data_IF_464230077330
#
_entry.id   IF_464230077330
#
_cell.length_a   1.000
_cell.length_b   1.000
_cell.length_c   1.000
_cell.angle_alpha   90.00
_cell.angle_beta   90.00
_cell.angle_gamma   90.00
#
_symmetry.space_group_name_H-M   'P 1'
#
loop_
_entity.id
_entity.type
_entity.pdbx_description
1 polymer ?
#
# COMPACT_ATOMS: atom_id res chain seq x y z
N UNK A 1 -23.71 -30.62 -37.38
CA UNK A 1 -23.13 -31.47 -35.60
C UNK A 1 -21.54 -31.43 -36.21
N UNK A 2 -20.82 -29.78 -35.13
CA UNK A 2 -19.15 -30.07 -35.63
C UNK A 2 -18.57 -31.18 -34.61
N UNK A 3 -17.46 -31.64 -34.80
CA UNK A 3 -17.00 -32.53 -33.79
C UNK A 3 -16.65 -31.87 -33.02
N UNK A 4 -16.65 -32.49 -31.17
CA UNK A 4 -15.90 -31.62 -30.87
C UNK A 4 -14.28 -32.11 -30.67
N UNK A 5 -14.11 -30.90 -30.68
CA UNK A 5 -12.17 -30.89 -30.97
C UNK A 5 -11.65 -32.17 -29.72
N UNK A 6 -10.82 -33.11 -30.39
CA UNK A 6 -10.03 -34.07 -29.96
C UNK A 6 -9.13 -33.10 -28.62
N UNK A 7 -8.73 -34.08 -27.57
CA UNK A 7 -7.81 -33.90 -25.66
C UNK A 7 -6.54 -33.08 -26.94
N UNK A 8 -6.03 -33.27 -27.75
CA UNK A 8 -4.97 -32.83 -28.15
C UNK A 8 -5.05 -31.44 -28.91
N UNK A 9 -6.08 -31.21 -29.15
CA UNK A 9 -6.71 -29.75 -29.99
C UNK A 9 -6.84 -29.13 -28.68
N UNK A 10 -7.65 -29.13 -28.04
CA UNK A 10 -7.68 -28.68 -26.50
C UNK A 10 -6.83 -28.44 -25.88
N UNK A 11 -5.87 -28.89 -25.86
CA UNK A 11 -4.75 -28.78 -24.64
C UNK A 11 -3.69 -28.04 -25.94
N UNK A 12 -3.68 -27.98 -27.21
CA UNK A 12 -2.87 -27.11 -28.04
C UNK A 12 -3.41 -25.51 -28.04
N UNK A 13 -4.78 -25.36 -28.01
CA UNK A 13 -5.14 -24.38 -27.80
C UNK A 13 -5.35 -23.61 -26.69
N UNK A 14 -5.28 -24.37 -25.38
CA UNK A 14 -5.35 -24.13 -23.91
C UNK A 14 -3.94 -23.50 -23.78
N UNK A 15 -2.80 -24.37 -24.45
CA UNK A 15 -1.94 -24.16 -24.19
C UNK A 15 -0.92 -22.68 -24.96
N UNK A 16 -1.29 -22.51 -26.24
CA UNK A 16 -1.03 -21.83 -27.26
C UNK A 16 -1.80 -20.53 -27.18
N UNK A 17 -2.97 -20.25 -26.91
CA UNK A 17 -3.93 -19.35 -27.14
C UNK A 17 -4.78 -18.39 -25.79
N UNK A 18 -4.82 -19.58 -24.87
CA UNK A 18 -5.77 -19.26 -23.70
C UNK A 18 -5.17 -18.95 -22.70
N UNK A 19 -4.11 -19.72 -21.93
CA UNK A 19 -3.01 -19.35 -20.89
C UNK A 19 -2.15 -18.02 -21.43
N UNK A 20 -1.59 -17.69 -22.36
CA UNK A 20 -0.99 -16.66 -23.03
C UNK A 20 -1.95 -15.39 -22.76
N UNK A 21 -3.04 -15.59 -23.32
CA UNK A 21 -3.96 -14.27 -23.34
C UNK A 21 -4.39 -14.00 -21.91
N UNK A 22 -4.99 -14.81 -20.95
CA UNK A 22 -5.17 -14.88 -19.70
C UNK A 22 -4.13 -14.35 -19.19
N UNK A 23 -2.84 -14.61 -18.87
CA UNK A 23 -2.03 -14.27 -18.49
C UNK A 23 -1.66 -12.77 -18.80
N UNK A 24 -1.63 -12.19 -20.43
CA UNK A 24 -1.43 -11.07 -20.32
C UNK A 24 -2.55 -10.38 -20.04
N UNK A 25 -3.73 -10.04 -20.10
CA UNK A 25 -4.98 -9.97 -19.30
C UNK A 25 -4.51 -8.98 -17.88
N UNK A 26 -4.03 -10.20 -17.30
CA UNK A 26 -3.53 -10.15 -15.73
C UNK A 26 -3.11 -9.09 -15.72
N UNK A 27 -1.93 -9.00 -16.65
CA UNK A 27 -0.54 -7.91 -16.23
C UNK A 27 -1.09 -6.45 -17.22
N UNK A 28 -2.30 -6.83 -17.91
CA UNK A 28 -2.70 -5.44 -18.39
C UNK A 28 -3.37 -4.76 -17.55
N UNK A 29 -3.78 -5.50 -16.44
CA UNK A 29 -4.97 -4.60 -15.42
C UNK A 29 -4.15 -4.54 -14.51
N UNK A 30 -2.78 -5.16 -14.34
CA UNK A 30 -1.41 -4.69 -13.40
C UNK A 30 -0.95 -3.48 -13.97
N UNK A 31 -0.80 -3.04 -14.99
CA UNK A 31 0.07 -1.75 -15.85
C UNK A 31 -1.10 -0.80 -15.86
N UNK A 32 -2.29 -1.10 -16.29
CA UNK A 32 -3.78 -0.09 -16.17
C UNK A 32 -3.87 0.48 -14.59
N UNK A 33 -3.29 -0.49 -13.59
CA UNK A 33 -3.63 0.00 -12.12
C UNK A 33 -2.51 0.46 -11.65
N UNK A 34 -1.39 0.47 -12.28
CA UNK A 34 0.07 1.40 -12.49
C UNK A 34 -0.14 2.32 -12.73
N UNK A 35 -0.58 2.41 -14.32
CA UNK A 35 -0.92 3.79 -14.76
C UNK A 35 -1.76 4.49 -14.23
N UNK A 36 -2.87 3.97 -13.60
CA UNK A 36 -4.02 5.15 -12.92
C UNK A 36 -3.81 5.71 -11.85
N UNK A 37 -3.31 4.76 -10.77
CA UNK A 37 -3.08 5.20 -9.26
C UNK A 37 -2.10 6.09 -9.04
N UNK A 38 -0.77 6.04 -10.04
CA UNK A 38 0.54 6.63 -9.58
C UNK A 38 0.90 7.51 -10.55
N UNK A 39 0.20 8.56 -10.70
CA UNK A 39 0.56 10.10 -11.38
C UNK A 39 1.03 10.36 -9.77
N UNK A 40 2.06 10.01 -8.91
CA UNK A 40 2.21 10.65 -7.94
C UNK A 40 3.20 10.37 -6.79
N UNK A 41 3.87 8.94 -6.89
CA UNK A 41 4.42 8.22 -5.89
C UNK A 41 5.63 7.14 -6.39
N UNK A 42 6.58 7.27 -7.39
CA UNK A 42 7.45 6.96 -7.76
C UNK A 42 8.43 7.01 -9.18
N UNK A 43 10.07 7.25 -8.70
CA UNK A 43 10.70 7.42 -9.89
C UNK A 43 10.77 6.15 -10.48
N UNK A 44 10.74 5.14 -9.82
CA UNK A 44 11.00 3.56 -9.91
C UNK A 44 9.63 3.04 -11.14
N UNK A 45 8.63 3.69 -11.03
CA UNK A 45 7.59 3.50 -11.91
C UNK A 45 8.11 2.96 -13.36
N UNK A 46 8.36 3.78 -14.22
CA UNK A 46 8.75 3.59 -15.45
C UNK A 46 9.64 2.38 -16.04
N UNK A 47 10.41 1.73 -15.40
CA UNK A 47 10.80 0.18 -15.51
C UNK A 47 9.69 -0.32 -15.20
N UNK A 48 9.01 -0.19 -13.99
CA UNK A 48 8.24 -1.27 -14.14
C UNK A 48 7.22 -1.26 -15.52
N UNK A 49 6.68 -0.16 -16.04
CA UNK A 49 5.54 0.00 -16.77
C UNK A 49 6.36 -0.47 -18.26
N UNK A 50 7.86 -0.29 -18.50
CA UNK A 50 8.43 -0.89 -19.62
C UNK A 50 8.48 -2.42 -19.62
N UNK A 51 8.99 -3.32 -18.35
CA UNK A 51 8.84 -4.46 -17.86
C UNK A 51 7.00 -5.26 -18.46
N UNK A 52 6.47 -4.21 -17.75
CA UNK A 52 5.47 -5.32 -18.22
C UNK A 52 4.72 -4.98 -19.32
N UNK A 53 4.75 -4.09 -19.90
CA UNK A 53 4.44 -4.05 -21.51
C UNK A 53 5.36 -4.89 -22.50
N UNK A 54 6.42 -4.56 -22.35
CA UNK A 54 7.14 -5.70 -23.10
C UNK A 54 6.52 -6.83 -22.94
N UNK A 55 6.56 -7.38 -21.83
CA UNK A 55 5.97 -8.79 -21.29
C UNK A 55 4.55 -9.19 -21.84
N UNK A 56 3.96 -8.22 -21.74
CA UNK A 56 2.30 -8.35 -22.15
C UNK A 56 2.76 -8.57 -23.70
N UNK A 57 2.96 -7.76 -24.75
CA UNK A 57 3.87 -8.14 -26.02
C UNK A 57 4.23 -9.28 -26.38
N UNK A 58 5.15 -9.85 -25.61
CA UNK A 58 5.67 -10.97 -25.54
C UNK A 58 4.74 -12.26 -25.35
N UNK A 59 3.93 -12.12 -24.35
CA UNK A 59 2.71 -13.03 -24.06
C UNK A 59 1.84 -13.31 -25.63
N UNK A 60 1.29 -12.09 -25.94
CA UNK A 60 0.53 -11.87 -26.58
C UNK A 60 1.01 -12.44 -28.36
N UNK A 61 2.46 -11.88 -28.59
CA UNK A 61 2.53 -12.60 -29.79
C UNK A 61 2.44 -13.86 -30.09
N UNK A 62 2.07 -14.78 -29.35
CA UNK A 62 1.84 -15.96 -29.72
C UNK A 62 0.48 -16.29 -30.22
N UNK A 63 -0.49 -15.71 -29.51
CA UNK A 63 -1.99 -15.46 -29.91
C UNK A 63 -1.80 -15.02 -31.42
N UNK A 64 -1.41 -13.88 -31.63
CA UNK A 64 -1.57 -12.89 -32.52
C UNK A 64 -0.82 -13.69 -33.85
N UNK A 65 0.43 -14.44 -33.43
CA UNK A 65 0.76 -15.51 -34.60
C UNK A 65 0.23 -16.48 -35.12
N UNK A 66 -0.91 -16.74 -34.55
CA UNK A 66 -1.55 -17.70 -34.76
C UNK A 66 -2.72 -17.12 -35.77
N UNK A 67 -3.54 -15.79 -35.65
CA UNK A 67 -4.36 -15.55 -36.11
C UNK A 67 -4.01 -14.61 -37.43
N UNK A 68 -2.69 -14.33 -37.50
CA UNK A 68 -2.20 -13.09 -38.93
C UNK A 68 -1.53 -14.21 -39.35
N UNK A 69 -1.97 -14.29 -41.23
CA UNK A 69 -1.39 -14.80 -41.94
C UNK A 69 -0.32 -13.81 -42.45
N UNK A 70 -0.64 -12.62 -42.39
CA UNK A 70 0.63 -11.07 -42.87
C UNK A 70 1.74 -11.53 -42.22
N UNK A 71 1.76 -11.39 -41.07
CA UNK A 71 3.14 -11.11 -40.22
C UNK A 71 4.07 -12.52 -40.31
N UNK A 72 5.01 -12.36 -40.97
CA UNK A 72 6.32 -12.87 -40.69
C UNK A 72 6.19 -13.48 -39.32
N UNK A 73 5.95 -15.14 -39.02
CA UNK A 73 6.10 -15.62 -37.67
C UNK A 73 7.23 -15.44 -36.99
N UNK A 74 8.45 -15.36 -37.58
CA UNK A 74 10.01 -15.56 -37.42
C UNK A 74 10.38 -13.75 -36.88
N UNK A 75 9.77 -13.37 -37.78
CA UNK A 75 10.62 -11.01 -37.44
C UNK A 75 9.16 -10.61 -36.20
N UNK A 76 8.08 -11.44 -36.01
CA UNK A 76 7.93 -10.88 -34.90
C UNK A 76 7.82 -11.73 -33.21
N UNK A 77 8.83 -12.86 -33.65
CA UNK A 77 9.34 -13.70 -32.71
C UNK A 77 10.63 -12.85 -32.09
N UNK A 78 11.69 -12.27 -32.95
CA UNK A 78 12.44 -11.72 -33.43
C UNK A 78 12.43 -10.55 -32.64
N UNK A 79 10.91 -9.49 -33.00
CA UNK A 79 10.66 -8.05 -32.34
C UNK A 79 10.41 -8.10 -30.54
N UNK A 80 9.73 -9.43 -30.60
CA UNK A 80 9.12 -9.88 -28.63
C UNK A 80 10.39 -10.23 -28.39
N UNK A 81 11.32 -10.96 -28.31
CA UNK A 81 12.30 -11.77 -27.52
C UNK A 81 13.41 -10.48 -27.56
N UNK A 82 13.89 -8.85 -28.59
CA UNK A 82 14.87 -8.22 -28.34
C UNK A 82 13.73 -7.05 -27.31
N UNK A 83 12.45 -7.02 -27.55
CA UNK A 83 11.99 -6.43 -26.86
C UNK A 83 11.98 -6.75 -24.97
N UNK A 84 11.97 -7.72 -24.67
CA UNK A 84 11.45 -8.63 -23.71
C UNK A 84 12.75 -8.65 -22.93
N UNK A 85 13.87 -9.23 -23.02
CA UNK A 85 15.24 -9.61 -23.27
C UNK A 85 15.77 -8.30 -22.85
N UNK A 86 15.92 -7.43 -23.69
CA UNK A 86 16.68 -6.19 -24.22
C UNK A 86 16.36 -4.95 -23.64
N UNK A 87 15.32 -4.69 -23.21
CA UNK A 87 14.46 -3.58 -22.43
C UNK A 87 13.63 -4.13 -21.29
N UNK A 88 12.80 -5.10 -21.62
CA UNK A 88 11.81 -5.49 -20.51
C UNK A 88 12.72 -5.96 -19.21
N UNK A 89 13.08 -7.08 -19.35
CA UNK A 89 13.66 -8.24 -18.07
C UNK A 89 14.98 -7.15 -17.65
N UNK A 90 15.79 -6.09 -18.37
CA UNK A 90 16.99 -5.28 -17.57
C UNK A 90 16.12 -4.46 -16.94
N UNK A 91 15.02 -3.80 -17.36
CA UNK A 91 14.11 -2.52 -16.35
C UNK A 91 13.22 -3.27 -15.29
N UNK A 92 13.37 -4.23 -15.19
CA UNK A 92 12.74 -4.83 -14.21
C UNK A 92 13.57 -4.98 -13.05
N UNK A 93 15.15 -5.28 -13.30
CA UNK A 93 15.95 -5.81 -12.64
C UNK A 93 16.82 -4.10 -12.11
N UNK A 94 16.75 -3.19 -13.32
CA UNK A 94 16.94 -2.16 -12.41
C UNK A 94 16.04 -1.28 -11.56
N UNK A 95 14.80 -1.27 -11.51
CA UNK A 95 13.72 -1.19 -10.82
C UNK A 95 13.89 -1.65 -9.55
N UNK A 96 13.98 -3.60 -9.29
CA UNK A 96 14.32 -3.95 -8.19
C UNK A 96 15.70 -3.24 -7.45
N UNK A 97 16.75 -2.76 -8.34
CA UNK A 97 18.08 -2.57 -7.26
C UNK A 97 17.76 -1.27 -7.02
N UNK A 98 17.15 -0.16 -7.51
CA UNK A 98 16.88 1.12 -6.96
C UNK A 98 16.05 0.75 -5.97
N UNK A 99 14.83 0.20 -5.76
CA UNK A 99 14.07 -0.11 -4.19
C UNK A 99 14.72 -0.87 -3.29
N UNK A 100 16.09 -1.67 -3.93
CA UNK A 100 16.69 -2.18 -2.97
C UNK A 100 17.84 -1.10 -2.60
N UNK A 101 18.13 0.34 -2.91
CA UNK A 101 18.78 1.31 -2.22
C UNK A 101 20.37 0.95 -2.99
N UNK A 102 20.59 0.39 -3.61
CA UNK A 102 22.09 -0.24 -3.98
C UNK A 102 22.56 1.66 -5.19
N UNK A 103 23.84 1.78 -4.58
CA UNK A 103 24.54 2.71 -4.53
C UNK A 103 24.47 3.61 -6.10
N UNK A 104 25.50 2.40 -6.56
CA UNK A 104 25.54 2.54 -7.99
C UNK A 104 24.79 2.29 -9.06
N UNK A 105 23.93 3.46 -9.23
CA UNK A 105 22.35 2.96 -10.32
C UNK A 105 22.92 2.97 -11.39
N UNK A 106 23.90 4.51 -12.14
CA UNK A 106 23.69 4.34 -13.34
C UNK A 106 24.84 3.56 -14.29
N UNK A 107 25.63 2.62 -13.49
CA UNK A 107 26.62 1.59 -14.04
C UNK A 107 25.35 0.26 -13.59
N UNK A 108 24.77 -0.10 -13.06
CA UNK A 108 24.06 -0.90 -12.93
C UNK A 108 23.11 -0.81 -14.51
N UNK A 109 22.93 0.14 -14.25
CA UNK A 109 21.74 0.68 -15.56
C UNK A 109 22.17 0.13 -16.94
N UNK A 110 23.87 0.38 -16.86
CA UNK A 110 24.41 0.25 -18.36
C UNK A 110 24.30 -1.62 -18.63
N UNK A 111 25.11 -1.83 -17.67
CA UNK A 111 25.31 -3.52 -17.52
C UNK A 111 24.27 -4.32 -17.88
N UNK A 112 23.12 -4.32 -17.30
CA UNK A 112 21.93 -4.98 -17.66
C UNK A 112 21.52 -5.01 -18.83
N UNK A 113 21.19 -4.06 -19.02
CA UNK A 113 20.91 -3.36 -20.62
C UNK A 113 21.45 -3.64 -21.74
N UNK A 114 23.27 -3.71 -21.59
CA UNK A 114 23.76 -4.18 -22.57
C UNK A 114 23.98 -5.58 -22.55
N UNK A 115 23.83 -6.63 -21.53
CA UNK A 115 23.57 -7.90 -20.98
C UNK A 115 22.36 -8.55 -22.08
N UNK A 116 21.12 -7.88 -21.46
CA UNK A 116 19.95 -7.86 -22.08
C UNK A 116 20.02 -8.19 -23.57
N UNK A 117 20.43 -6.69 -23.96
CA UNK A 117 20.84 -6.91 -25.83
C UNK A 117 21.75 -7.59 -25.93
N UNK A 118 22.79 -8.05 -25.53
CA UNK A 118 23.42 -8.95 -26.53
C UNK A 118 23.12 -9.87 -26.29
N UNK A 119 22.22 -10.84 -25.16
CA UNK A 119 21.12 -12.11 -25.53
C UNK A 119 20.63 -12.16 -26.30
N UNK A 120 19.93 -11.12 -26.36
CA UNK A 120 18.63 -10.72 -27.30
C UNK A 120 19.27 -11.19 -28.77
N UNK A 121 19.91 -10.58 -28.90
CA UNK A 121 20.73 -10.65 -30.24
C UNK A 121 21.40 -11.66 -30.64
N UNK A 122 22.31 -12.96 -29.52
CA UNK A 122 22.43 -13.93 -30.26
C UNK A 122 22.06 -15.07 -29.69
N UNK A 123 20.57 -14.92 -29.59
CA UNK A 123 19.49 -16.26 -29.80
C UNK A 123 18.85 -15.37 -30.85
N UNK A 124 18.94 -14.06 -31.74
CA UNK A 124 18.56 -14.04 -32.72
C UNK A 124 18.80 -14.60 -33.85
N UNK A 125 20.27 -14.43 -33.98
CA UNK A 125 20.79 -15.11 -34.72
C UNK A 125 21.41 -16.41 -34.31
N UNK A 126 21.38 -17.25 -33.42
CA UNK A 126 21.02 -18.70 -33.08
C UNK A 126 19.75 -19.02 -33.74
N UNK A 127 18.93 -18.38 -33.67
CA UNK A 127 17.45 -19.05 -34.97
C UNK A 127 17.48 -19.00 -36.04
N UNK A 128 17.73 -17.92 -35.98
CA UNK A 128 17.77 -17.26 -37.65
C UNK A 128 18.92 -18.47 -38.72
N UNK A 129 20.30 -18.51 -38.21
CA UNK A 129 21.08 -19.43 -38.87
C UNK A 129 20.63 -20.69 -38.34
N UNK A 130 20.22 -21.40 -37.47
CA UNK A 130 19.80 -22.80 -36.98
C UNK A 130 18.29 -23.42 -38.29
N UNK A 131 17.05 -22.69 -38.23
CA UNK A 131 16.16 -22.45 -38.81
C UNK A 131 15.93 -21.87 -40.57
N UNK A 132 16.22 -20.46 -40.18
CA UNK A 132 15.57 -19.51 -41.42
C UNK A 132 16.93 -19.15 -42.88
N UNK A 133 17.82 -19.28 -42.37
CA UNK A 133 18.80 -18.38 -42.76
C UNK A 133 18.89 -17.28 -43.87
N UNK A 134 17.95 -16.67 -43.36
CA UNK A 134 17.38 -15.31 -43.74
C UNK A 134 18.43 -13.99 -43.70
N UNK A 135 19.48 -14.02 -42.47
CA UNK A 135 19.77 -12.84 -41.89
C UNK A 135 21.41 -13.28 -41.59
N UNK A 136 21.78 -14.41 -41.31
CA UNK A 136 23.08 -15.02 -41.03
C UNK A 136 23.32 -16.47 -41.58
N UNK A 137 23.62 -16.96 -42.41
CA UNK A 137 24.18 -17.99 -43.35
C UNK A 137 24.54 -19.24 -42.20
N UNK A 138 24.18 -20.53 -42.00
CA UNK A 138 24.70 -21.63 -41.12
C UNK A 138 26.21 -21.43 -41.27
N UNK A 139 26.55 -21.47 -42.75
CA UNK A 139 27.93 -21.70 -43.28
C UNK A 139 28.92 -20.70 -42.94
N UNK A 140 28.38 -19.60 -42.63
CA UNK A 140 29.35 -18.90 -42.14
C UNK A 140 29.40 -18.58 -40.57
N UNK A 141 28.67 -19.09 -39.74
CA UNK A 141 29.28 -19.57 -38.49
C UNK A 141 29.64 -20.75 -38.20
N UNK A 142 29.54 -22.17 -38.90
CA UNK A 142 30.29 -22.50 -39.08
C UNK A 142 31.97 -22.99 -39.67
N UNK A 143 31.94 -21.64 -40.69
CA UNK A 143 33.55 -21.40 -40.87
C UNK A 143 33.85 -20.58 -39.61
N UNK A 144 33.22 -19.97 -38.88
CA UNK A 144 34.04 -19.32 -37.67
C UNK A 144 33.87 -20.31 -36.33
N UNK A 145 33.96 -21.59 -36.89
CA UNK A 145 33.79 -22.48 -35.71
C UNK A 145 32.67 -22.48 -34.76
N UNK A 146 31.49 -21.88 -35.07
CA UNK A 146 30.06 -21.67 -34.07
C UNK A 146 29.40 -22.90 -34.04
N UNK A 147 28.68 -23.51 -33.02
CA UNK A 147 27.76 -24.20 -33.49
C UNK A 147 26.30 -23.59 -33.96
N UNK A 148 25.79 -24.29 -34.40
CA UNK A 148 24.56 -23.57 -35.39
C UNK A 148 23.25 -24.91 -35.07
N UNK A 149 22.25 -24.85 -34.11
CA UNK A 149 21.33 -25.19 -33.60
C UNK A 149 20.66 -24.66 -32.39
N UNK A 150 19.19 -24.99 -32.84
CA UNK A 150 18.49 -24.57 -31.63
C UNK A 150 18.64 -24.54 -30.75
N UNK A 151 18.96 -25.73 -30.32
CA UNK A 151 19.71 -26.17 -28.46
C UNK A 151 20.69 -24.21 -28.46
N UNK A 152 21.18 -24.18 -29.02
CA UNK A 152 22.59 -22.75 -28.38
C UNK A 152 21.66 -21.78 -28.32
N UNK A 153 20.48 -21.89 -29.72
CA UNK A 153 19.68 -20.54 -29.16
C UNK A 153 18.98 -20.51 -27.62
N UNK A 154 18.44 -22.17 -27.84
CA UNK A 154 17.28 -22.19 -26.09
C UNK A 154 18.14 -21.95 -25.03
N UNK A 155 20.27 -22.16 -25.40
CA UNK A 155 20.92 -21.82 -24.14
C UNK A 155 21.58 -20.62 -23.91
N UNK A 156 21.31 -19.69 -24.80
CA UNK A 156 21.20 -17.99 -24.64
C UNK A 156 19.83 -17.27 -23.90
N UNK A 157 18.80 -18.37 -24.35
CA UNK A 157 17.67 -18.19 -23.39
C UNK A 157 17.80 -18.04 -22.06
N UNK A 158 18.30 -19.49 -21.89
CA UNK A 158 18.15 -19.89 -19.93
C UNK A 158 19.61 -19.23 -19.48
N UNK A 159 20.57 -18.80 -20.25
CA UNK A 159 21.14 -17.79 -19.80
C UNK A 159 20.74 -16.88 -19.77
N UNK A 160 20.21 -16.26 -20.79
CA UNK A 160 19.50 -15.05 -19.98
C UNK A 160 18.65 -14.76 -19.02
N UNK A 161 17.82 -15.76 -18.61
CA UNK A 161 16.59 -16.31 -17.84
C UNK A 161 17.74 -15.58 -16.51
N UNK A 162 18.80 -16.31 -16.34
CA UNK A 162 19.44 -17.26 -15.06
C UNK A 162 20.21 -15.91 -14.56
N UNK A 163 20.76 -14.75 -15.52
CA UNK A 163 21.94 -14.28 -15.24
C UNK A 163 21.08 -12.22 -15.40
N UNK A 164 20.11 -12.31 -15.52
CA UNK A 164 19.21 -10.96 -15.73
C UNK A 164 17.99 -11.25 -14.58
N UNK A 165 17.54 -12.75 -14.18
CA UNK A 165 16.18 -12.92 -13.45
C UNK A 165 16.83 -13.67 -12.14
N UNK A 166 17.50 -14.87 -11.96
CA UNK A 166 17.16 -15.69 -11.27
C UNK A 166 18.63 -15.51 -10.32
N UNK A 167 20.13 -15.15 -10.60
CA UNK A 167 20.58 -14.92 -10.03
C UNK A 167 20.46 -13.53 -9.16
N UNK A 168 20.34 -12.29 -10.14
CA UNK A 168 20.19 -10.94 -9.21
C UNK A 168 18.75 -11.04 -8.18
N UNK A 169 18.15 -11.48 -8.43
CA UNK A 169 16.64 -11.64 -7.74
C UNK A 169 16.60 -12.51 -6.54
N UNK A 170 17.98 -13.51 -6.29
CA UNK A 170 18.28 -14.02 -5.54
C UNK A 170 18.87 -13.50 -4.51
N UNK A 171 20.44 -12.89 -5.09
CA UNK A 171 21.14 -12.06 -4.23
C UNK A 171 19.84 -11.22 -3.77
N UNK A 172 19.08 -10.15 -4.45
CA UNK A 172 18.46 -9.12 -4.13
C UNK A 172 17.63 -9.65 -2.49
N UNK A 173 16.78 -10.90 -2.83
CA UNK A 173 16.09 -11.20 -1.73
C UNK A 173 16.67 -11.89 -0.67
N UNK A 174 17.68 -12.45 -0.30
CA UNK A 174 18.60 -12.81 0.44
C UNK A 174 19.00 -11.00 1.34
N UNK A 175 19.35 -9.96 0.29
CA UNK A 175 19.70 -8.88 1.09
C UNK A 175 18.56 -8.64 1.74
N UNK A 176 17.74 -8.50 0.92
CA UNK A 176 16.21 -7.82 1.56
C UNK A 176 16.08 -8.67 3.09
N UNK A 177 15.88 -9.70 2.87
CA UNK A 177 15.16 -10.92 3.74
C UNK A 177 16.04 -10.41 5.05
N UNK A 178 16.90 -9.74 5.38
CA UNK A 178 17.94 -10.06 6.20
C UNK A 178 18.13 -8.21 6.63
N UNK A 179 17.28 -7.45 5.98
CA UNK A 179 17.27 -5.77 6.48
C UNK A 179 16.15 -5.68 6.99
N UNK A 180 14.92 -6.95 7.56
CA UNK A 180 13.43 -6.27 7.72
C UNK A 180 12.81 -5.31 7.24
N UNK A 181 13.14 -4.80 5.91
CA UNK A 181 13.08 -4.09 4.90
C UNK A 181 11.47 -4.22 3.90
N UNK A 182 10.07 -3.64 3.88
CA UNK A 182 9.59 -3.30 2.71
C UNK A 182 8.95 -5.03 2.02
N UNK A 183 7.96 -5.55 2.83
CA UNK A 183 7.25 -7.03 2.12
C UNK A 183 6.82 -6.48 0.79
N UNK A 184 6.58 -5.69 0.24
CA UNK A 184 6.14 -5.50 -1.31
C UNK A 184 7.14 -5.61 -1.63
N UNK A 185 8.87 -5.00 -1.86
CA UNK A 185 9.98 -5.45 -2.68
C UNK A 185 10.15 -6.94 -2.37
N UNK A 186 9.89 -7.59 -1.17
CA UNK A 186 10.27 -9.08 -1.18
C UNK A 186 9.22 -9.72 -2.22
N UNK A 187 7.99 -9.33 -2.46
CA UNK A 187 6.93 -10.00 -2.79
C UNK A 187 6.85 -9.37 -4.59
N UNK A 188 8.00 -8.32 -4.88
CA UNK A 188 8.22 -8.18 -6.27
C UNK A 188 9.57 -9.19 -6.84
N UNK A 189 10.57 -9.62 -5.82
CA UNK A 189 11.85 -10.09 -6.06
C UNK A 189 11.10 -11.60 -6.12
N UNK A 190 10.65 -12.37 -4.93
CA UNK A 190 9.98 -13.05 -5.07
C UNK A 190 9.05 -13.74 -6.44
N UNK A 191 8.17 -12.97 -6.39
CA UNK A 191 7.47 -13.06 -7.94
C UNK A 191 8.36 -13.10 -9.41
N UNK A 192 9.60 -12.28 -9.07
CA UNK A 192 10.62 -12.28 -10.51
C UNK A 192 11.45 -13.63 -10.38
N UNK A 193 11.74 -14.35 -9.20
CA UNK A 193 12.53 -15.47 -9.08
C UNK A 193 11.90 -16.27 -9.37
N UNK A 194 10.52 -16.72 -8.91
CA UNK A 194 9.38 -17.86 -9.87
C UNK A 194 9.37 -17.64 -11.17
N UNK A 195 9.06 -16.76 -11.50
CA UNK A 195 8.86 -16.64 -12.92
C UNK A 195 10.55 -16.75 -13.65
N UNK A 196 11.09 -16.60 -13.28
CA UNK A 196 12.54 -17.16 -14.09
C UNK A 196 13.39 -18.44 -13.92
N UNK A 197 12.87 -18.88 -12.57
CA UNK A 197 13.05 -20.43 -12.20
C UNK A 197 12.17 -21.06 -13.30
N UNK A 198 10.86 -21.04 -13.35
CA UNK A 198 9.77 -21.57 -14.47
C UNK A 198 10.18 -21.31 -15.68
N UNK A 199 10.31 -20.60 -16.04
CA UNK A 199 11.12 -20.09 -17.61
C UNK A 199 12.04 -21.15 -18.15
N UNK A 200 13.19 -21.11 -17.14
CA UNK A 200 14.01 -21.94 -17.23
C UNK A 200 13.97 -22.98 -16.94
N UNK A 201 12.67 -23.69 -16.40
CA UNK A 201 12.41 -24.97 -16.58
C UNK A 201 11.68 -25.33 -17.96
N UNK A 202 11.01 -24.28 -18.19
CA UNK A 202 9.77 -24.80 -19.44
C UNK A 202 11.17 -24.40 -20.85
N UNK A 203 12.01 -23.92 -20.76
CA UNK A 203 12.99 -23.89 -22.14
C UNK A 203 14.09 -25.06 -21.90
N UNK A 204 14.23 -25.84 -20.66
CA UNK A 204 15.14 -27.24 -20.58
C UNK A 204 14.41 -28.20 -21.11
N UNK A 205 12.94 -28.19 -20.62
CA UNK A 205 12.06 -29.16 -21.01
C UNK A 205 11.14 -29.12 -21.97
N UNK A 206 11.23 -28.58 -23.37
CA UNK A 206 10.24 -27.86 -24.07
C UNK A 206 8.93 -28.67 -24.14
N UNK A 207 8.25 -29.91 -23.53
CA UNK A 207 7.27 -30.66 -23.79
C UNK A 207 6.44 -30.01 -22.25
N UNK A 208 7.02 -28.77 -22.02
CA UNK A 208 6.28 -28.09 -20.93
C UNK A 208 5.57 -26.81 -20.71
N UNK A 209 5.69 -26.40 -21.69
CA UNK A 209 5.41 -24.45 -21.96
C UNK A 209 4.30 -24.14 -20.70
N UNK A 210 3.94 -24.69 -20.86
CA UNK A 210 2.88 -24.47 -19.39
C UNK A 210 3.46 -23.81 -18.06
N UNK A 211 4.85 -24.59 -17.79
CA UNK A 211 4.99 -23.82 -16.79
C UNK A 211 5.77 -22.50 -17.07
N UNK A 212 5.94 -22.15 -18.26
CA UNK A 212 5.91 -20.68 -18.63
C UNK A 212 4.68 -19.35 -17.74
N UNK A 213 3.67 -19.93 -18.35
CA UNK A 213 2.42 -19.63 -18.14
C UNK A 213 1.74 -19.97 -16.43
N UNK A 214 2.27 -20.72 -16.13
CA UNK A 214 2.01 -20.88 -14.69
C UNK A 214 2.63 -20.23 -13.62
N UNK A 215 4.54 -19.89 -14.30
CA UNK A 215 4.80 -18.51 -13.87
C UNK A 215 4.79 -17.32 -13.96
N UNK A 216 4.20 -17.33 -14.37
CA UNK A 216 3.71 -15.71 -15.20
C UNK A 216 2.24 -15.14 -14.13
N UNK A 217 1.63 -16.09 -14.53
CA UNK A 217 -0.23 -15.91 -13.35
C UNK A 217 0.23 -16.05 -11.66
N UNK A 218 1.47 -16.98 -11.27
CA UNK A 218 1.66 -16.80 -10.56
C UNK A 218 2.86 -15.54 -9.63
N UNK A 219 3.25 -15.16 -10.63
CA UNK A 219 3.67 -13.61 -10.67
C UNK A 219 3.10 -12.30 -10.72
N UNK A 220 1.57 -12.56 -11.33
CA UNK A 220 0.80 -11.49 -11.45
C UNK A 220 0.09 -11.60 -10.09
N UNK A 221 -0.08 -12.67 -9.69
CA UNK A 221 -1.10 -12.99 -8.55
C UNK A 221 0.03 -12.37 -7.40
N UNK A 222 0.96 -12.49 -6.96
CA UNK A 222 2.12 -11.96 -6.32
C UNK A 222 2.23 -10.58 -6.28
N UNK A 223 2.24 -9.72 -7.21
CA UNK A 223 2.51 -8.93 -7.61
C UNK A 223 1.37 -7.84 -7.72
N UNK A 224 -0.05 -7.97 -8.32
CA UNK A 224 -1.14 -7.64 -7.54
C UNK A 224 -1.32 -7.33 -5.99
N UNK A 225 -1.48 -8.20 -5.15
CA UNK A 225 -1.02 -8.33 -3.67
C UNK A 225 -0.17 -7.03 -3.06
N UNK A 226 1.32 -7.15 -3.84
CA UNK A 226 2.10 -6.38 -3.07
C UNK A 226 1.56 -4.90 -3.40
N UNK A 227 0.36 -5.01 -4.46
CA UNK A 227 0.41 -3.06 -4.74
C UNK A 227 -1.01 -2.73 -3.55
N UNK A 228 -1.64 -3.49 -3.74
CA UNK A 228 -3.19 -3.34 -2.99
C UNK A 228 -2.66 -3.29 -1.39
N UNK A 229 -1.49 -4.12 -0.85
CA UNK A 229 -0.83 -3.86 0.16
C UNK A 229 -0.61 -2.38 0.23
N UNK A 230 0.42 -1.83 -0.42
CA UNK A 230 0.80 -0.03 -0.65
C UNK A 230 -0.01 0.65 -0.01
N UNK A 231 -1.41 0.51 -1.08
CA UNK A 231 -2.14 1.69 -0.91
C UNK A 231 -3.08 1.29 0.17
N UNK A 232 -3.03 0.41 1.14
CA UNK A 232 -3.39 0.47 2.08
C UNK A 232 -2.54 0.79 3.83
N UNK A 233 -1.69 0.40 3.60
CA UNK A 233 -0.51 1.11 4.51
C UNK A 233 -0.75 2.23 3.60
N UNK A 234 -0.95 3.28 3.12
CA UNK A 234 -0.56 4.64 2.86
C UNK A 234 -1.95 5.05 2.86
N UNK A 235 -3.45 4.57 2.86
CA UNK A 235 -3.83 4.80 3.47
C UNK A 235 -4.50 5.53 4.89
N UNK A 236 -4.17 3.88 5.65
CA UNK A 236 -4.06 3.87 6.77
C UNK A 236 -3.07 4.97 7.21
N UNK A 237 -1.95 4.90 6.91
CA UNK A 237 -1.09 5.47 7.83
C UNK A 237 -1.53 7.63 8.00
N UNK A 238 -1.85 8.24 6.51
CA UNK A 238 -2.74 9.21 6.28
C UNK A 238 -3.81 9.38 7.32
N UNK A 239 -4.79 8.48 7.45
CA UNK A 239 -5.34 8.41 8.52
C UNK A 239 -5.31 8.45 9.83
N UNK A 240 -4.13 8.06 10.38
CA UNK A 240 -3.75 7.63 11.38
C UNK A 240 -3.33 9.46 11.47
N UNK A 241 -2.87 10.04 10.74
CA UNK A 241 -1.99 11.65 10.62
C UNK A 241 -3.47 12.57 10.74
N UNK A 242 -4.66 12.34 10.37
CA UNK A 242 -5.76 13.03 10.23
C UNK A 242 -6.39 13.06 11.86
N UNK A 243 -5.97 12.08 11.96
CA UNK A 243 -6.78 11.56 13.74
C UNK A 243 -6.05 12.72 14.65
N UNK A 244 -4.58 12.62 14.45
CA UNK A 244 -3.49 12.99 15.74
C UNK A 244 -3.52 14.67 15.41
N UNK A 245 -3.56 14.93 13.98
CA UNK A 245 -3.91 16.55 13.79
C UNK A 245 -5.02 17.47 14.50
N UNK A 246 -5.95 16.28 14.12
CA UNK A 246 -7.47 16.75 14.68
C UNK A 246 -7.51 16.72 16.37
N UNK A 247 -6.46 15.83 17.02
CA UNK A 247 -6.14 15.88 18.54
C UNK A 247 -5.47 17.02 18.85
N UNK A 248 -4.56 17.43 18.12
CA UNK A 248 -3.66 19.14 18.32
C UNK A 248 -4.47 20.23 18.07
N UNK A 249 -5.74 20.21 17.19
CA UNK A 249 -6.40 21.35 16.63
C UNK A 249 -7.32 21.51 17.81
N UNK A 250 -7.96 20.41 18.42
CA UNK A 250 -8.98 20.48 19.35
C UNK A 250 -8.55 20.79 20.93
N UNK A 251 -6.95 20.20 20.90
CA UNK A 251 -6.55 20.22 22.61
C UNK A 251 -6.36 22.32 22.59
N UNK A 252 -7.04 22.86 21.67
CA UNK A 252 -5.66 24.00 21.71
C UNK A 252 -4.15 24.40 22.59
N UNK A 253 -3.91 23.25 22.12
CA UNK A 253 -2.22 23.77 22.79
C UNK A 253 -1.00 23.66 21.75
N UNK A 254 -0.63 25.14 21.85
CA UNK A 254 -0.11 25.94 20.29
C UNK A 254 1.46 24.98 20.02
N UNK A 255 1.42 24.12 21.10
CA UNK A 255 2.87 23.36 20.65
C UNK A 255 2.47 21.95 19.66
N UNK A 256 3.15 22.00 19.27
CA UNK A 256 3.33 20.65 17.83
C UNK A 256 3.82 19.24 19.17
N UNK A 257 3.42 18.51 19.45
CA UNK A 257 3.27 17.50 20.14
C UNK A 257 4.16 16.51 19.14
N UNK A 258 5.35 15.34 20.18
CA UNK A 258 6.23 14.94 19.86
C UNK A 258 5.46 13.79 18.37
N UNK A 259 4.70 13.15 18.84
CA UNK A 259 3.60 12.64 17.48
C UNK A 259 3.61 13.63 16.31
N UNK A 260 3.04 14.78 15.84
CA UNK A 260 3.44 14.88 14.61
C UNK A 260 5.04 14.81 14.36
N UNK A 261 5.86 15.54 14.89
CA UNK A 261 6.84 15.73 14.55
C UNK A 261 7.40 13.53 14.16
N UNK A 262 7.29 12.76 14.65
CA UNK A 262 7.53 11.54 14.54
C UNK A 262 7.03 11.33 13.31
N UNK A 263 5.67 11.72 13.13
CA UNK A 263 4.60 11.40 11.86
C UNK A 263 5.61 11.80 10.72
N UNK A 264 5.42 13.40 10.61
CA UNK A 264 6.42 13.73 9.79
C UNK A 264 7.72 13.07 9.28
N UNK A 265 8.55 12.81 10.38
CA UNK A 265 9.87 11.44 9.84
C UNK A 265 9.68 10.62 9.34
N UNK A 266 8.50 10.16 9.99
CA UNK A 266 8.09 8.85 9.13
C UNK A 266 7.60 9.19 7.77
N UNK A 267 6.47 9.94 7.23
CA UNK A 267 6.13 10.39 6.35
C UNK A 267 7.58 10.63 5.21
N UNK A 268 8.67 11.43 5.55
CA UNK A 268 10.00 11.69 5.38
C UNK A 268 10.42 10.39 4.39
N UNK A 269 10.91 9.45 5.74
CA UNK A 269 11.64 8.35 5.60
C UNK A 269 10.84 7.23 4.56
N UNK A 270 9.37 7.17 4.41
CA UNK A 270 8.68 6.37 3.41
C UNK A 270 8.60 7.28 1.97
N UNK A 271 8.76 8.63 1.74
CA UNK A 271 9.00 9.06 0.88
C UNK A 271 10.49 8.84 -0.11
N UNK A 272 11.37 7.62 0.43
CA UNK A 272 12.66 7.34 0.37
C UNK A 272 13.76 8.48 -0.22
N UNK A 273 13.12 9.58 0.54
CA UNK A 273 14.37 10.64 -0.37
C UNK A 273 13.71 11.13 -1.35
N UNK A 274 12.75 11.14 -2.08
CA UNK A 274 12.11 11.24 -3.07
C UNK A 274 11.33 12.68 -2.54
N UNK A 275 11.61 14.08 -3.27
CA UNK A 275 10.71 15.05 -2.54
C UNK A 275 9.56 15.37 -3.08
N UNK A 276 9.42 14.88 -4.25
CA UNK A 276 7.88 15.22 -5.01
C UNK A 276 6.77 14.25 -4.29
N UNK A 277 7.20 12.99 -3.87
CA UNK A 277 6.40 11.76 -3.51
C UNK A 277 6.19 12.80 -2.00
N UNK A 278 7.45 13.16 -1.07
CA UNK A 278 6.90 14.09 0.14
C UNK A 278 5.77 15.04 -0.20
N UNK A 279 6.37 16.09 -1.44
CA UNK A 279 5.08 17.12 -1.78
C UNK A 279 3.65 16.69 -2.19
N UNK A 280 3.70 15.92 -2.60
CA UNK A 280 2.29 15.23 -2.70
C UNK A 280 1.76 14.44 -1.31
N UNK A 281 2.39 13.69 -0.19
CA UNK A 281 1.63 13.65 0.78
C UNK A 281 1.25 14.43 1.61
N UNK A 282 2.15 15.69 1.66
CA UNK A 282 2.18 16.89 2.35
C UNK A 282 0.95 17.86 2.28
N UNK A 283 0.65 18.02 0.29
CA UNK A 283 -0.25 18.42 0.29
C UNK A 283 -2.04 17.44 0.37
N UNK A 284 -2.02 16.31 0.49
CA UNK A 284 -2.66 15.36 1.08
C UNK A 284 -3.38 15.55 2.86
N UNK A 285 -2.37 15.90 3.12
CA UNK A 285 -1.91 16.27 4.82
C UNK A 285 -2.61 17.70 4.76
N UNK A 286 -1.98 18.71 4.05
CA UNK A 286 -3.22 19.99 3.85
C UNK A 286 -4.41 19.90 3.84
N UNK A 287 -4.54 19.29 2.92
CA UNK A 287 -5.94 19.52 2.45
C UNK A 287 -7.27 18.51 3.44
N UNK A 288 -6.33 17.57 4.32
CA UNK A 288 -7.25 17.28 5.43
C UNK A 288 -7.40 17.37 7.32
N UNK A 289 -6.44 18.47 6.76
CA UNK A 289 -5.99 19.76 8.19
C UNK A 289 -8.01 20.42 7.80
N UNK A 290 -7.45 21.44 6.67
CA UNK A 290 -8.48 22.31 6.24
C UNK A 290 -9.23 21.72 6.37
N UNK A 291 -10.14 20.81 5.77
CA UNK A 291 -11.39 19.61 5.56
C UNK A 291 -12.06 19.81 7.17
N UNK A 292 -11.04 19.36 7.92
CA UNK A 292 -11.36 18.83 9.23
C UNK A 292 -11.30 20.03 10.49
N UNK A 293 -10.85 21.38 10.09
CA UNK A 293 -10.89 22.66 10.33
C UNK A 293 -12.06 23.24 9.77
N UNK A 294 -12.80 22.80 9.32
CA UNK A 294 -14.24 23.48 8.24
C UNK A 294 -14.93 22.82 8.96
N UNK A 295 -15.19 21.10 9.23
CA UNK A 295 -16.32 20.21 10.07
C UNK A 295 -16.10 20.61 11.82
N UNK A 296 -15.11 22.13 11.92
CA UNK A 296 -15.40 22.24 13.84
C UNK A 296 -16.00 23.47 13.52
N UNK A 297 -15.96 24.12 12.41
CA UNK A 297 -16.75 25.51 12.35
C UNK A 297 -16.04 26.73 12.05
N UNK A 298 -14.46 26.05 11.46
CA UNK A 298 -14.52 27.69 11.20
C UNK A 298 -14.83 27.62 9.27
N UNK A 299 -13.99 29.38 9.14
CA UNK A 299 -14.86 29.31 7.44
C UNK A 299 -13.88 28.97 6.37
N UNK A 300 -15.18 28.81 5.79
CA UNK A 300 -14.98 27.72 4.58
C UNK A 300 -14.25 28.33 3.33
N UNK A 301 -14.03 29.95 3.01
CA UNK A 301 -14.16 30.56 2.31
C UNK A 301 -12.08 30.77 2.55
N UNK A 302 -11.57 31.08 3.81
CA UNK A 302 -10.98 31.08 4.09
C UNK A 302 -9.94 30.13 4.36
N UNK A 303 -10.55 29.03 4.55
CA UNK A 303 -9.73 27.79 4.39
C UNK A 303 -9.23 27.19 3.46
N UNK A 304 -10.47 27.33 2.78
CA UNK A 304 -10.12 26.54 1.05
C UNK A 304 -8.36 27.63 0.51
N UNK A 305 -8.70 28.95 0.95
CA UNK A 305 -7.89 29.54 -0.08
C UNK A 305 -6.47 29.34 0.90
N UNK A 306 -6.47 29.25 1.98
CA UNK A 306 -5.29 28.87 2.74
C UNK A 306 -4.41 27.52 2.32
N UNK A 307 -5.49 26.79 2.06
CA UNK A 307 -5.15 25.29 1.67
C UNK A 307 -4.41 25.55 0.44
N UNK A 308 -5.09 26.24 -0.67
CA UNK A 308 -4.40 26.46 -1.77
C UNK A 308 -3.47 26.96 -1.82
N UNK A 309 -2.64 28.37 -0.98
CA UNK A 309 -1.65 28.56 -0.75
C UNK A 309 -0.56 28.28 0.18
N UNK A 310 -1.07 27.23 0.45
CA UNK A 310 -0.29 26.10 1.61
C UNK A 310 0.09 25.65 0.42
N UNK A 311 -0.76 24.33 -0.43
CA UNK A 311 -0.33 23.57 -1.68
C UNK A 311 0.22 23.98 -2.44
N UNK A 312 0.12 25.34 -2.95
CA UNK A 312 1.44 26.16 -3.93
C UNK A 312 2.52 26.16 -3.33
N UNK A 313 2.39 26.32 -1.89
CA UNK A 313 4.13 26.47 -1.21
C UNK A 313 4.57 25.18 -1.26
N UNK A 314 4.04 24.54 -0.79
CA UNK A 314 4.65 23.12 -0.65
C UNK A 314 5.36 22.33 -2.27
N UNK A 315 4.43 22.81 -3.17
CA UNK A 315 4.71 22.29 -4.93
C UNK A 315 6.29 23.11 -5.01
N UNK A 316 6.56 24.38 -4.45
CA UNK A 316 7.36 25.46 -4.72
C UNK A 316 9.12 24.63 -3.77
N UNK A 317 8.47 23.74 -2.91
CA UNK A 317 9.51 23.56 -2.02
C UNK A 317 10.55 22.56 -2.25
N UNK A 318 11.70 23.48 -1.98
CA UNK A 318 13.19 22.86 -2.97
C UNK A 318 13.73 21.72 -1.84
N UNK A 319 13.51 21.62 -0.32
CA UNK A 319 14.03 20.96 0.22
C UNK A 319 13.01 20.02 1.23
N UNK A 320 13.43 19.14 1.95
CA UNK A 320 12.34 18.14 3.37
C UNK A 320 11.86 19.45 3.65
N UNK A 321 12.75 19.84 4.44
CA UNK A 321 12.49 20.94 5.65
C UNK A 321 11.42 21.74 5.36
N UNK A 322 11.82 22.55 4.30
CA UNK A 322 10.73 23.58 3.95
C UNK A 322 8.81 22.83 3.82
N UNK A 323 9.20 21.72 3.19
CA UNK A 323 7.68 20.80 3.50
C UNK A 323 7.22 20.41 4.95
N UNK A 324 8.53 20.11 5.60
CA UNK A 324 8.01 20.16 6.93
C UNK A 324 7.48 21.49 7.71
N UNK A 325 8.67 22.36 7.45
CA UNK A 325 7.94 23.97 8.05
C UNK A 325 6.32 24.22 8.04
N UNK A 326 6.29 23.75 6.29
CA UNK A 326 4.81 24.44 5.58
C UNK A 326 4.24 23.86 6.87
N UNK A 327 3.71 21.94 6.89
CA UNK A 327 2.74 21.38 7.62
C UNK A 327 2.77 21.74 8.84
N UNK A 328 3.68 22.20 9.65
CA UNK A 328 3.87 23.12 10.80
C UNK A 328 3.19 24.08 11.05
N UNK A 329 3.58 24.76 10.50
CA UNK A 329 2.94 26.47 10.55
C UNK A 329 1.49 26.58 10.37
N UNK A 330 1.43 25.77 9.36
CA UNK A 330 -0.29 26.11 9.28
C UNK A 330 -0.55 24.90 10.12
N UNK A 331 -0.10 23.46 10.88
CA UNK A 331 -1.01 23.02 11.67
C UNK A 331 -1.44 23.92 13.02
N UNK A 332 -0.46 24.82 13.26
CA UNK A 332 -0.20 25.89 14.49
C UNK A 332 -1.15 26.75 14.37
N UNK A 333 -1.05 27.77 12.89
CA UNK A 333 -2.03 28.47 12.64
C UNK A 333 -3.57 28.02 13.10
N UNK A 334 -4.10 26.87 12.54
CA UNK A 334 -5.26 26.48 12.35
C UNK A 334 -5.78 26.27 13.64
N UNK A 335 -4.85 25.91 14.84
CA UNK A 335 -5.13 24.98 16.36
C UNK A 335 -5.55 26.72 16.77
N UNK A 336 -4.90 27.76 16.55
CA UNK A 336 -4.85 28.80 16.87
C UNK A 336 -6.21 29.82 16.60
N UNK A 337 -6.96 29.06 15.23
CA UNK A 337 -7.84 29.61 14.37
C UNK A 337 -9.24 29.02 15.23
N UNK A 338 -8.98 27.63 15.31
CA UNK A 338 -9.69 26.89 16.55
C UNK A 338 -9.82 27.31 17.79
N UNK A 339 -8.79 27.83 18.30
CA UNK A 339 -8.47 28.27 20.22
C UNK A 339 -9.92 29.55 20.02
N UNK A 340 -9.70 30.07 18.76
CA UNK A 340 -10.40 31.41 18.86
C UNK A 340 -12.20 31.79 18.58
N UNK A 341 -12.09 30.22 18.01
CA UNK A 341 -14.07 30.07 17.49
C UNK A 341 -14.39 29.81 19.09
N UNK A 342 -15.30 30.82 19.24
CA UNK A 342 -16.36 30.95 20.58
C UNK A 342 -16.55 29.71 20.72
N UNK A 343 -16.35 28.98 21.72
CA UNK A 343 -17.52 27.69 22.02
C UNK A 343 -18.89 27.79 21.61
N UNK A 344 -18.92 27.22 20.63
CA UNK A 344 -19.97 26.80 19.58
C UNK A 344 -21.02 26.21 20.57
N UNK A 345 -22.27 26.66 20.91
CA UNK A 345 -23.16 25.84 21.71
C UNK A 345 -22.79 24.27 21.12
N UNK A 346 -22.81 23.19 21.51
CA UNK A 346 -22.63 21.73 21.32
C UNK A 346 -23.95 21.39 20.67
N UNK A 347 -23.72 20.76 19.86
CA UNK A 347 -24.35 20.20 18.80
C UNK A 347 -25.57 19.87 19.95
N UNK A 348 -26.85 20.11 19.13
CA UNK A 348 -28.23 19.23 19.97
C UNK A 348 -28.17 17.99 20.30
N UNK A 349 -27.54 17.30 19.52
CA UNK A 349 -27.82 15.97 19.15
C UNK A 349 -26.53 15.61 20.51
N UNK A 350 -25.50 16.33 20.37
CA UNK A 350 -24.67 15.52 21.84
C UNK A 350 -24.93 15.95 23.16
N UNK A 351 -25.56 17.33 23.11
CA UNK A 351 -25.89 17.41 24.75
C UNK A 351 -27.39 16.67 24.70
N UNK A 352 -28.04 16.41 23.90
CA UNK A 352 -29.31 15.06 23.97
C UNK A 352 -28.82 13.98 24.44
N UNK A 353 -27.62 13.48 24.02
CA UNK A 353 -27.24 12.20 23.89
C UNK A 353 -26.78 12.26 25.40
N UNK A 354 -25.52 13.42 25.61
CA UNK A 354 -25.26 12.78 27.10
C UNK A 354 -26.17 12.78 28.45
N UNK A 355 -27.37 14.31 27.73
CA UNK A 355 -28.56 13.89 29.13
C UNK A 355 -28.67 12.40 28.99
N UNK A 356 -29.08 12.04 27.62
CA UNK A 356 -29.50 10.28 27.66
C UNK A 356 -29.07 9.82 28.07
N UNK A 357 -27.31 9.72 28.54
CA UNK A 357 -26.36 8.60 29.06
C UNK A 357 -26.55 8.77 30.54
N UNK A 358 -26.91 10.38 30.75
CA UNK A 358 -26.84 10.14 32.50
C UNK A 358 -28.17 9.90 32.54
N UNK A 359 -29.08 9.48 32.19
CA UNK A 359 -30.41 9.39 32.68
C UNK A 359 -30.01 7.51 32.62
N UNK A 360 -29.70 6.93 31.39
CA UNK A 360 -30.14 5.35 30.87
C UNK A 360 -28.46 4.76 31.72
N UNK A 361 -27.43 5.32 31.91
CA UNK A 361 -25.89 4.81 32.36
C UNK A 361 -26.32 3.54 33.13
N UNK A 362 -26.72 3.46 34.18
CA UNK A 362 -27.36 1.94 34.64
C UNK A 362 -27.80 0.86 33.74
N UNK A 363 -28.54 1.46 32.86
CA UNK A 363 -29.09 0.11 31.91
C UNK A 363 -28.04 -0.15 30.97
N UNK A 364 -28.02 -1.49 30.05
CA UNK A 364 -27.72 -1.86 28.87
C UNK A 364 -27.65 -1.28 27.89
N UNK A 365 -27.15 -0.15 27.89
CA UNK A 365 -27.23 1.13 26.41
C UNK A 365 -26.22 0.53 25.48
N UNK A 366 -26.78 0.92 24.20
CA UNK A 366 -26.06 0.69 22.73
C UNK A 366 -25.95 1.81 22.18
N UNK A 367 -25.27 1.78 21.29
CA UNK A 367 -24.71 3.22 20.05
C UNK A 367 -26.23 3.10 19.32
N UNK A 368 -27.11 2.29 18.86
CA UNK A 368 -27.91 2.50 18.13
C UNK A 368 -29.29 2.44 18.57
N UNK A 369 -29.79 2.35 20.58
CA UNK A 369 -30.64 3.10 20.52
C UNK A 369 -30.63 4.63 21.03
N UNK A 370 -29.43 5.14 21.22
CA UNK A 370 -29.03 6.49 21.56
C UNK A 370 -29.09 7.05 19.86
N UNK A 371 -28.69 6.93 18.93
CA UNK A 371 -28.71 7.05 17.36
C UNK A 371 -30.75 7.06 16.99
N UNK A 372 -30.82 5.94 17.69
CA UNK A 372 -32.46 5.71 17.25
C UNK A 372 -33.54 7.21 18.16
N UNK A 373 -32.91 6.81 19.45
CA UNK A 373 -33.58 7.89 20.78
C UNK A 373 -33.73 9.28 20.09
N UNK A 374 -32.28 9.99 19.08
CA UNK A 374 -32.08 11.15 18.07
C UNK A 374 -32.26 11.56 17.75
N UNK A 375 -33.27 10.86 16.44
CA UNK A 375 -34.10 10.13 15.26
C UNK A 375 -32.69 10.56 13.94
N UNK A 376 -31.33 9.71 14.63
CA UNK A 376 -30.22 10.22 13.25
C UNK A 376 -29.53 8.98 12.75
N UNK A 377 -28.77 8.50 12.40
CA UNK A 377 -27.89 7.48 11.53
C UNK A 377 -26.59 7.30 12.76
N UNK A 378 -26.63 6.16 12.76
CA UNK A 378 -25.41 5.61 14.10
C UNK A 378 -24.31 6.45 13.84
N UNK A 379 -23.54 5.88 12.18
CA UNK A 379 -22.52 6.59 11.77
C UNK A 379 -22.52 8.22 12.14
N UNK A 380 -23.12 8.71 11.55
CA UNK A 380 -23.48 10.22 11.81
C UNK A 380 -23.63 10.29 13.39
N UNK A 381 -24.10 10.27 14.37
CA UNK A 381 -24.03 10.26 15.82
C UNK A 381 -22.82 9.94 16.19
N UNK A 382 -22.15 8.45 16.01
CA UNK A 382 -21.19 7.98 16.04
C UNK A 382 -19.77 9.27 15.96
N UNK A 383 -19.84 9.62 14.89
CA UNK A 383 -19.15 10.57 14.17
C UNK A 383 -18.82 11.62 14.77
N UNK A 384 -20.19 12.64 14.85
CA UNK A 384 -20.47 13.56 15.77
C UNK A 384 -20.08 13.50 17.05
N UNK A 385 -20.33 12.69 17.89
CA UNK A 385 -20.19 12.77 19.57
C UNK A 385 -18.91 12.28 19.35
N UNK A 386 -17.91 11.48 18.78
CA UNK A 386 -16.43 11.85 18.83
C UNK A 386 -15.89 12.73 18.60
N UNK A 387 -16.05 13.72 17.83
CA UNK A 387 -15.99 15.06 17.54
C UNK A 387 -16.02 16.01 18.19
N UNK A 388 -16.71 15.53 19.06
CA UNK A 388 -17.32 16.74 19.98
C UNK A 388 -16.80 16.57 21.15
N UNK A 389 -16.80 15.59 21.52
CA UNK A 389 -16.80 15.04 23.10
C UNK A 389 -15.05 14.58 23.49
N UNK A 390 -14.57 14.18 22.02
CA UNK A 390 -12.97 13.22 22.66
C UNK A 390 -12.49 12.26 22.14
N UNK A 391 -14.04 11.75 22.49
CA UNK A 391 -14.07 10.34 23.32
C UNK A 391 -15.03 9.14 22.45
N UNK A 392 -15.15 8.43 22.43
CA UNK A 392 -16.46 7.39 22.07
C UNK A 392 -17.31 7.44 22.70
N UNK A 393 -18.73 6.82 22.67
CA UNK A 393 -19.76 6.43 22.92
C UNK A 393 -19.36 6.15 24.30
N UNK A 394 -18.71 4.43 24.00
CA UNK A 394 -18.93 3.30 25.22
C UNK A 394 -17.72 4.41 25.77
N UNK A 395 -16.93 5.06 25.82
CA UNK A 395 -15.88 5.71 26.69
C UNK A 395 -16.37 6.51 27.77
N UNK A 396 -17.42 7.53 26.83
CA UNK A 396 -18.09 8.48 27.52
C UNK A 396 -19.47 7.50 28.77
N UNK A 397 -19.98 6.27 28.06
CA UNK A 397 -20.97 6.20 29.32
C UNK A 397 -19.95 5.27 30.63
N UNK A 398 -18.67 4.45 30.01
CA UNK A 398 -17.43 3.70 31.03
C UNK A 398 -17.15 5.62 32.36
N UNK A 399 -17.18 6.13 31.38
CA UNK A 399 -16.50 7.78 32.03
C UNK A 399 -18.04 7.66 33.35
N UNK A 400 -19.15 7.82 32.87
CA UNK A 400 -20.20 8.29 33.40
C UNK A 400 -20.35 7.65 34.84
N UNK A 401 -20.32 5.71 34.42
CA UNK A 401 -20.16 5.14 35.12
C UNK A 401 -19.41 4.81 36.72
N UNK A 402 -18.08 5.29 36.20
CA UNK A 402 -16.89 5.44 37.23
C UNK A 402 -17.13 6.36 38.11
N UNK A 403 -17.82 7.60 37.67
CA UNK A 403 -17.89 8.87 38.09
C UNK A 403 -18.89 8.70 39.41
N UNK A 404 -20.24 7.91 38.70
CA UNK A 404 -20.94 7.87 39.97
C UNK A 404 -20.80 6.17 40.85
N UNK A 405 -19.92 5.65 39.93
CA UNK A 405 -19.44 4.45 41.34
C UNK A 405 -18.46 5.24 42.40
N UNK A 406 -17.71 5.85 42.09
CA UNK A 406 -17.04 7.03 43.20
C UNK A 406 -17.59 7.48 44.19
N UNK A 407 -18.56 7.69 43.90
CA UNK A 407 -19.81 8.11 44.94
C UNK A 407 -20.64 6.99 45.33
N UNK A 408 -21.30 6.13 44.65
CA UNK A 408 -21.49 4.97 45.59
C UNK A 408 -20.53 3.85 46.62
N UNK A 409 -19.03 3.92 46.15
CA UNK A 409 -17.64 3.24 47.16
C UNK A 409 -17.63 3.49 48.54
N UNK A 410 -18.58 4.98 49.10
CA UNK A 410 -18.54 5.40 50.20
C UNK A 410 -19.53 4.86 51.45
N UNK A 411 -20.52 3.74 50.42
CA UNK A 411 -21.52 3.99 50.99
C UNK A 411 -21.84 2.24 51.11
N UNK A 412 -21.68 1.87 50.05
CA UNK A 412 -21.51 0.10 49.55
C UNK A 412 -20.56 -0.28 49.64
N UNK A 413 -21.01 -1.67 49.04
CA UNK A 413 -19.87 -2.88 48.54
C UNK A 413 -19.55 -2.64 47.04
N UNK A 414 -18.06 -3.39 47.11
CA UNK A 414 -17.73 -3.17 45.65
C UNK A 414 -18.37 -3.68 44.73
N UNK A 415 -19.20 -4.81 44.62
CA UNK A 415 -19.94 -5.74 44.30
C UNK A 415 -20.92 -5.13 43.84
N UNK A 416 -21.95 -4.81 45.10
CA UNK A 416 -23.35 -3.90 44.85
C UNK A 416 -23.07 -2.42 44.02
N UNK A 417 -22.18 -1.99 44.08
CA UNK A 417 -21.38 -0.41 43.33
C UNK A 417 -21.47 -1.21 41.67
N UNK A 418 -20.79 -1.91 41.49
CA UNK A 418 -20.38 -2.53 40.20
C UNK A 418 -21.91 -2.68 39.75
N UNK A 419 -22.91 -3.76 39.86
CA UNK A 419 -24.03 -3.52 39.77
C UNK A 419 -25.35 -2.57 39.67
N UNK A 420 -25.14 -1.19 40.61
CA UNK A 420 -25.51 -0.17 40.84
C UNK A 420 -25.66 0.66 40.01
N UNK A 421 -24.04 0.52 38.78
CA UNK A 421 -23.68 1.71 38.18
C UNK A 421 -23.98 0.85 36.79
N UNK A 422 -24.60 -0.33 36.83
CA UNK A 422 -24.86 -0.72 35.22
C UNK A 422 -23.57 -1.94 34.90
N UNK A 423 -22.54 -1.99 35.64
CA UNK A 423 -21.42 -3.51 34.98
C UNK A 423 -22.39 -4.87 35.78
N UNK A 424 -22.47 -5.84 34.57
CA UNK A 424 -22.83 -7.25 35.05
C UNK A 424 -21.67 -8.12 35.63
N UNK A 425 -20.73 -7.85 35.66
CA UNK A 425 -19.32 -8.30 36.65
C UNK A 425 -18.42 -7.24 37.71
N UNK A 426 -18.45 -7.49 38.89
CA UNK A 426 -18.00 -7.23 39.71
C UNK A 426 -16.16 -7.29 39.49
N UNK A 427 -15.64 -8.16 39.18
CA UNK A 427 -14.40 -8.46 38.81
C UNK A 427 -14.04 -7.73 37.67
N UNK A 428 -14.58 -7.63 36.26
CA UNK A 428 -14.59 -6.64 35.47
C UNK A 428 -14.74 -5.06 35.82
N UNK A 429 -15.47 -4.72 36.60
CA UNK A 429 -15.84 -3.43 36.99
C UNK A 429 -14.33 -3.21 37.57
N UNK A 430 -13.92 -3.96 38.16
CA UNK A 430 -12.62 -3.56 39.22
C UNK A 430 -11.46 -3.29 38.09
N UNK A 431 -11.40 -4.34 37.71
CA UNK A 431 -10.34 -3.52 36.35
C UNK A 431 -10.64 -2.67 35.53
N UNK A 432 -11.90 -2.15 35.33
CA UNK A 432 -12.14 -0.89 34.45
C UNK A 432 -12.03 0.12 35.32
N UNK A 433 -12.18 0.78 36.55
CA UNK A 433 -12.04 1.35 37.68
C UNK A 433 -10.43 1.33 37.54
N UNK A 434 -9.78 0.41 38.31
CA UNK A 434 -8.38 0.88 38.20
C UNK A 434 -7.61 1.23 36.96
N UNK A 435 -8.36 1.02 35.76
CA UNK A 435 -7.61 1.91 34.02
C UNK A 435 -8.29 3.16 34.61
N UNK A 436 -9.29 3.71 34.75
CA UNK A 436 -9.79 4.95 34.91
C UNK A 436 -9.13 5.55 35.73
N UNK A 437 -8.88 5.33 37.21
CA UNK A 437 -8.77 5.62 38.26
C UNK A 437 -7.15 5.53 39.02
N UNK A 438 -6.66 4.65 38.86
CA UNK A 438 -5.55 4.35 38.93
C UNK A 438 -5.24 3.22 39.93
N UNK A 439 -6.61 3.09 40.67
CA UNK A 439 -6.64 2.30 42.18
C UNK A 439 -7.84 1.70 42.04
N UNK A 440 -7.18 0.56 42.48
CA UNK A 440 -8.43 -0.80 42.45
C UNK A 440 -9.51 -0.01 43.43
N UNK A 441 -11.06 -0.51 43.15
CA UNK A 441 -12.30 0.26 44.15
C UNK A 441 -12.10 -0.04 45.31
N UNK A 442 -11.12 -0.99 46.03
CA UNK A 442 -11.24 -1.46 47.49
C UNK A 442 -10.23 -0.63 48.17
N UNK A 443 -8.84 -0.34 46.93
CA UNK A 443 -7.97 0.97 47.32
C UNK A 443 -8.62 2.61 47.53
N UNK A 444 -9.36 2.60 46.81
CA UNK A 444 -10.42 4.19 46.48
C UNK A 444 -11.07 4.18 48.08
N UNK A 445 -11.92 3.11 48.01
CA UNK A 445 -12.80 2.76 49.27
C UNK A 445 -12.06 3.39 50.90
N UNK A 446 -11.02 3.04 51.15
CA UNK A 446 -9.57 2.95 52.01
C UNK A 446 -9.61 4.41 52.35
N UNK A 447 -8.49 4.71 51.28
CA UNK A 447 -8.33 6.37 50.73
C UNK A 447 -9.64 7.22 51.55
N UNK A 448 -10.68 6.99 51.45
CA UNK A 448 -12.18 7.89 51.47
C UNK A 448 -12.33 8.27 53.19
N UNK A 449 -12.11 6.48 53.18
CA UNK A 449 -12.74 6.16 55.21
C UNK A 449 -11.48 7.12 56.15
N UNK A 450 -10.07 6.95 55.58
CA UNK A 450 -9.17 7.75 56.26
C UNK A 450 -9.01 9.02 56.04
N UNK A 451 -9.56 9.73 54.94
CA UNK A 451 -9.65 11.15 55.02
C UNK A 451 -10.91 11.60 55.61
N UNK A 452 -12.08 10.94 55.79
CA UNK A 452 -13.51 11.30 56.49
C UNK A 452 -13.31 11.19 58.31
N UNK A 453 -12.10 10.35 58.70
CA UNK A 453 -11.97 9.94 60.00
C UNK A 453 -10.96 10.99 60.82
N UNK A 454 -10.60 12.51 59.81
CA UNK A 454 -9.57 12.90 59.96
C UNK A 454 -10.00 14.49 59.93
N UNK A 455 -11.11 14.62 59.47
CA UNK A 455 -11.70 16.45 59.71
C UNK A 455 -13.46 15.70 60.69
#
# INVERSE_FOLDING_TARGET
MSELPTEEQLSHTVTHLLAPSLSALIFLFVLVYFSLVRKRISHVYPYYALFLSSFVIFLIGRPIQAYTSYLNGNDTLFIRFIILYGIGIPSLLVAASIQSGIKNRKTWLRYSYALGMLIAVLYCISVDAAIHERYVSSKLLSDLGLPVSLSVAHTFQVLGAILLLVIPCSLLLVTELRSERKPQLIAYLSGSLIFGILITIAIVKPMKLEYMYIGSILTAIIWVWAVFRDIGEMTGRVGMLKDELQMLVRSGSPSITPEVERLLDDLERHSEGNLDIYKMRVREILSRIADSTIEAGGDSEELLKRNRDRSQAADAAQAPEDLRRIVTDEAVALSELIASIPDTPSSPIVENAKSYIAEHFKEAITVDQIAEHLNVSRSHFMRRFKLETGKTVNQHITGVRIQNAKQLLRTQSVTETAFAVGFNDSNYFSTVFKKQTGKTPLEYKKVNDDTNNQA
#
